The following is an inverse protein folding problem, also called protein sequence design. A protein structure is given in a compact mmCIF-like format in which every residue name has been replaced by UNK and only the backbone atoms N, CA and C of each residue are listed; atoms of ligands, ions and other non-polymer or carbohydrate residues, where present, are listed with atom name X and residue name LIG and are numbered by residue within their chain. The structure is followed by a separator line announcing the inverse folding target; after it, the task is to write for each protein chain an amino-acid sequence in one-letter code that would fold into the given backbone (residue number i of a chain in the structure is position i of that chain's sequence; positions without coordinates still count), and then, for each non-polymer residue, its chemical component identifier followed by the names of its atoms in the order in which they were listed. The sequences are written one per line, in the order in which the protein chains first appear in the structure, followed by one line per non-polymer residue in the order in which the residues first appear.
data_IF_283328755995
#
_entry.id   IF_283328755995
#
_cell.length_a   1.000
_cell.length_b   1.000
_cell.length_c   1.000
_cell.angle_alpha   90.00
_cell.angle_beta   90.00
_cell.angle_gamma   90.00
#
_symmetry.space_group_name_H-M   'P 1'
#
loop_
_entity.id
_entity.type
_entity.pdbx_description
1 polymer ?
#
# COMPACT_ATOMS: atom_id res chain seq x y z
N UNK A 1 -12.19 -3.76 41.15
CA UNK A 1 -11.45 -3.47 40.43
C UNK A 1 -13.04 -3.42 38.87
N UNK A 2 -13.23 -2.31 38.49
CA UNK A 2 -14.42 -2.09 37.56
C UNK A 2 -14.46 -3.30 36.81
N UNK A 3 -15.70 -3.89 36.37
CA UNK A 3 -16.20 -4.38 34.83
C UNK A 3 -15.63 -3.96 33.62
N UNK A 4 -15.47 -4.59 32.84
CA UNK A 4 -14.34 -4.33 31.21
C UNK A 4 -16.49 -4.08 30.51
N UNK A 5 -15.96 -2.54 30.19
CA UNK A 5 -16.56 -1.39 29.38
C UNK A 5 -16.55 -1.62 27.71
N UNK A 6 -17.47 -1.01 27.15
CA UNK A 6 -17.77 -1.63 25.87
C UNK A 6 -16.64 -0.64 25.11
N UNK A 7 -15.74 -0.97 24.10
CA UNK A 7 -14.58 0.17 23.60
C UNK A 7 -13.48 -0.16 24.39
N UNK A 8 -13.31 -0.87 25.49
CA UNK A 8 -12.00 -0.97 26.70
C UNK A 8 -10.89 -2.01 26.07
N UNK A 9 -10.20 -1.84 25.90
CA UNK A 9 -8.88 -2.49 25.19
C UNK A 9 -8.23 -2.66 26.61
N UNK A 10 -8.05 -4.45 26.40
CA UNK A 10 -7.27 -5.08 27.32
C UNK A 10 -5.79 -5.63 26.85
N UNK A 11 -4.89 -6.00 27.03
CA UNK A 11 -3.44 -6.93 26.23
C UNK A 11 -2.95 -7.88 27.94
N UNK A 12 -2.35 -8.90 27.05
CA UNK A 12 -1.16 -9.78 28.25
C UNK A 12 -0.33 -8.60 28.76
N UNK A 13 0.23 -8.88 29.88
CA UNK A 13 1.86 -7.89 30.36
C UNK A 13 2.49 -8.31 29.81
N UNK A 14 3.81 -7.83 29.12
CA UNK A 14 5.28 -8.28 28.28
C UNK A 14 5.40 -9.30 29.13
N UNK A 15 6.02 -10.24 28.77
CA UNK A 15 6.98 -11.19 29.59
C UNK A 15 6.23 -12.22 30.56
N UNK A 16 4.97 -11.64 30.95
CA UNK A 16 3.92 -12.70 31.60
C UNK A 16 3.66 -13.78 30.25
N UNK A 17 3.75 -15.50 30.91
CA UNK A 17 3.34 -16.44 30.14
C UNK A 17 2.20 -16.74 30.64
N UNK A 18 1.12 -17.40 29.28
CA UNK A 18 0.18 -18.30 29.70
C UNK A 18 -1.29 -17.56 30.13
N UNK A 19 -1.48 -16.35 29.56
CA UNK A 19 -2.58 -15.54 29.32
C UNK A 19 -3.67 -15.77 27.88
N UNK A 20 -3.15 -16.66 27.37
CA UNK A 20 -4.17 -17.21 26.33
C UNK A 20 -4.46 -15.46 24.89
N UNK A 21 -3.74 -14.99 25.20
CA UNK A 21 -4.23 -13.22 24.37
C UNK A 21 -2.86 -13.24 23.64
N UNK A 22 -2.48 -13.43 22.15
CA UNK A 22 -1.34 -12.73 21.64
C UNK A 22 -1.27 -11.66 20.89
N UNK A 23 -2.54 -11.00 21.53
CA UNK A 23 -2.40 -9.20 20.91
C UNK A 23 -3.52 -8.61 21.79
N UNK A 24 -3.28 -7.32 21.49
CA UNK A 24 -4.48 -6.58 22.47
C UNK A 24 -5.83 -6.93 21.67
N UNK A 25 -7.00 -6.72 23.06
CA UNK A 25 -7.80 -7.35 22.71
C UNK A 25 -9.25 -6.04 23.19
N UNK A 26 -9.86 -5.75 21.77
CA UNK A 26 -11.11 -4.61 22.65
C UNK A 26 -12.46 -5.43 22.82
N UNK A 27 -13.08 -5.05 23.90
CA UNK A 27 -14.23 -5.47 24.02
C UNK A 27 -15.52 -4.76 23.45
N UNK A 28 -16.40 -5.54 22.88
CA UNK A 28 -17.46 -5.92 22.02
C UNK A 28 -18.43 -5.55 22.63
N UNK A 29 -18.63 -6.82 24.06
CA UNK A 29 -19.79 -6.75 24.22
C UNK A 29 -19.60 -7.58 26.29
N UNK A 30 -20.65 -7.36 26.38
CA UNK A 30 -20.30 -8.10 28.03
C UNK A 30 -21.45 -8.24 28.74
N UNK A 31 -22.40 -9.67 29.00
CA UNK A 31 -23.36 -9.78 30.14
C UNK A 31 -22.30 -10.19 31.14
N UNK A 32 -22.70 -9.92 32.14
CA UNK A 32 -22.02 -9.92 33.61
C UNK A 32 -22.83 -11.32 33.95
N UNK A 33 -24.01 -11.45 34.00
CA UNK A 33 -24.68 -12.25 34.46
C UNK A 33 -24.89 -13.89 34.02
N UNK A 34 -24.36 -13.56 32.36
CA UNK A 34 -24.47 -15.10 32.43
C UNK A 34 -22.40 -15.59 31.79
N UNK A 35 -21.79 -14.83 32.33
CA UNK A 35 -20.05 -14.61 31.73
C UNK A 35 -19.70 -14.59 30.82
N UNK A 36 -20.32 -13.78 30.12
CA UNK A 36 -20.29 -13.57 28.76
C UNK A 36 -18.94 -12.17 28.55
N UNK A 37 -18.09 -12.62 27.97
CA UNK A 37 -17.24 -11.02 27.15
C UNK A 37 -17.33 -12.09 25.77
N UNK A 38 -17.27 -10.79 25.14
CA UNK A 38 -17.41 -10.68 23.20
C UNK A 38 -16.29 -9.74 23.21
N UNK A 39 -14.66 -10.12 22.46
CA UNK A 39 -13.57 -9.32 22.15
C UNK A 39 -13.11 -9.62 21.09
N UNK A 40 -12.67 -8.55 20.16
CA UNK A 40 -11.69 -8.92 19.18
C UNK A 40 -10.54 -8.32 19.17
N UNK A 41 -9.28 -9.51 18.34
CA UNK A 41 -7.59 -9.06 18.41
C UNK A 41 -7.69 -8.00 17.55
N UNK A 42 -6.80 -6.86 18.31
CA UNK A 42 -6.44 -5.36 17.20
C UNK A 42 -5.25 -6.12 16.73
N UNK A 43 -5.04 -6.49 15.66
CA UNK A 43 -3.79 -7.25 14.97
C UNK A 43 -3.72 -6.88 13.21
N UNK A 44 -2.86 -6.72 12.70
CA UNK A 44 -2.38 -6.79 11.41
C UNK A 44 -3.59 -7.30 10.47
N UNK A 45 -3.95 -8.72 10.57
CA UNK A 45 -4.56 -9.50 9.87
C UNK A 45 -5.97 -10.09 11.20
N UNK A 46 -7.19 -8.98 10.99
CA UNK A 46 -8.38 -8.96 11.88
C UNK A 46 -8.76 -10.82 11.54
N UNK A 47 -8.84 -10.74 12.73
CA UNK A 47 -9.64 -12.09 12.80
C UNK A 47 -11.21 -11.93 13.54
N UNK A 48 -11.82 -13.18 13.40
CA UNK A 48 -13.25 -12.97 14.28
C UNK A 48 -13.26 -12.58 15.79
N UNK A 49 -14.05 -12.13 16.06
CA UNK A 49 -14.56 -12.02 17.46
C UNK A 49 -14.48 -13.10 17.87
N UNK A 50 -13.66 -13.40 19.64
CA UNK A 50 -13.65 -14.55 20.59
C UNK A 50 -15.06 -13.88 21.27
N UNK A 51 -15.50 -15.57 21.89
CA UNK A 51 -16.46 -15.40 23.10
C UNK A 51 -15.55 -16.12 24.30
N UNK A 52 -15.48 -15.29 25.39
CA UNK A 52 -15.09 -15.29 26.68
C UNK A 52 -15.06 -15.78 27.71
N UNK A 53 -15.18 -16.54 29.04
CA UNK A 53 -15.73 -16.46 30.07
C UNK A 53 -15.44 -14.03 31.01
N UNK A 54 -16.05 -13.82 31.20
CA UNK A 54 -16.28 -12.49 32.03
C UNK A 54 -15.42 -12.87 33.12
N UNK A 55 -15.55 -13.29 34.08
CA UNK A 55 -15.07 -13.84 35.39
C UNK A 55 -13.46 -14.16 35.06
N UNK A 56 -12.92 -15.10 34.30
CA UNK A 56 -11.89 -15.81 33.99
C UNK A 56 -10.82 -14.42 33.84
N UNK A 57 -11.57 -13.68 32.45
CA UNK A 57 -11.01 -12.47 32.15
C UNK A 57 -10.73 -11.33 32.95
N UNK A 58 -11.75 -10.91 33.98
CA UNK A 58 -11.69 -10.38 35.02
C UNK A 58 -10.50 -10.99 36.17
N UNK A 59 -10.15 -11.61 36.59
CA UNK A 59 -9.33 -12.63 37.21
C UNK A 59 -8.08 -12.57 36.50
N UNK A 60 -7.43 -12.44 35.21
CA UNK A 60 -6.29 -12.08 35.08
C UNK A 60 -5.65 -10.76 35.00
N UNK A 61 -7.10 -9.92 35.14
CA UNK A 61 -6.59 -8.70 35.09
C UNK A 61 -6.59 -8.43 36.13
N UNK A 62 -7.07 -8.98 37.86
CA UNK A 62 -6.85 -8.70 38.88
C UNK A 62 -5.48 -9.34 39.82
N UNK A 63 -4.97 -10.39 39.06
CA UNK A 63 -3.87 -10.97 38.71
C UNK A 63 -2.50 -10.54 38.31
N UNK A 64 -3.01 -9.28 37.75
CA UNK A 64 -1.85 -8.50 37.18
C UNK A 64 -1.06 -9.21 36.00
N UNK A 65 -1.88 -10.30 35.13
CA UNK A 65 -1.46 -10.98 34.27
C UNK A 65 -1.89 -10.20 32.72
N UNK A 66 -2.56 -9.59 32.73
CA UNK A 66 -3.62 -8.73 31.96
C UNK A 66 -3.17 -7.02 32.31
N UNK A 67 -3.59 -6.41 31.22
CA UNK A 67 -3.69 -4.78 31.73
C UNK A 67 -4.37 -4.11 30.86
N UNK A 68 -4.99 -3.06 31.01
CA UNK A 68 -5.84 -2.13 30.30
C UNK A 68 -4.74 -1.12 29.66
N UNK A 69 -5.18 -1.34 28.76
CA UNK A 69 -4.74 -0.30 27.55
C UNK A 69 -5.24 1.08 26.90
N UNK A 70 -4.82 2.15 26.58
CA UNK A 70 -5.44 3.42 26.03
C UNK A 70 -4.65 2.83 24.53
N UNK A 71 -5.69 2.77 23.91
CA UNK A 71 -5.17 2.74 22.05
C UNK A 71 -5.29 3.62 21.52
N UNK A 72 -4.57 4.33 21.19
CA UNK A 72 -4.60 5.54 20.52
C UNK A 72 -5.72 5.29 18.96
N UNK A 73 -6.56 6.02 18.68
CA UNK A 73 -7.17 6.12 17.78
C UNK A 73 -6.02 6.57 16.47
N UNK A 74 -6.56 6.16 15.14
CA UNK A 74 -5.84 6.57 14.12
C UNK A 74 -6.02 8.54 13.73
N UNK A 75 -5.20 8.67 13.60
CA UNK A 75 -4.94 10.36 13.12
C UNK A 75 -5.99 10.94 12.55
N UNK A 76 -6.88 9.64 11.57
CA UNK A 76 -7.89 10.38 10.62
C UNK A 76 -9.24 10.65 11.79
N UNK A 77 -9.32 10.22 12.73
CA UNK A 77 -10.17 10.13 13.63
C UNK A 77 -10.20 11.48 14.32
N UNK A 78 -9.49 12.33 14.49
CA UNK A 78 -9.34 13.90 14.55
C UNK A 78 -9.21 14.78 13.95
N UNK A 79 -9.46 14.38 12.52
CA UNK A 79 -9.20 15.09 11.30
C UNK A 79 -10.55 15.68 10.86
N UNK A 80 -10.73 16.69 10.58
CA UNK A 80 -12.00 17.56 9.66
C UNK A 80 -12.19 16.93 8.77
N UNK A 81 -12.98 16.54 8.25
CA UNK A 81 -13.33 15.74 6.88
C UNK A 81 -13.41 16.29 5.38
N UNK A 82 -12.81 17.62 5.63
CA UNK A 82 -12.54 18.45 4.88
C UNK A 82 -10.72 18.68 4.87
N UNK A 83 -10.15 17.90 5.61
CA UNK A 83 -8.86 17.82 5.97
C UNK A 83 -8.15 16.25 4.94
N UNK A 84 -9.96 15.36 4.69
CA UNK A 84 -9.25 14.05 4.61
C UNK A 84 -9.69 14.06 2.61
N UNK A 85 -8.94 13.30 2.54
CA UNK A 85 -8.56 13.24 0.81
C UNK A 85 -10.22 12.60 0.37
N UNK A 86 -10.63 13.24 -0.36
CA UNK A 86 -12.19 13.00 -0.77
C UNK A 86 -12.15 11.23 -1.41
N UNK A 87 -11.34 10.48 -1.95
CA UNK A 87 -11.12 9.20 -2.84
C UNK A 87 -10.99 8.28 -1.48
N UNK A 88 -10.96 8.83 0.28
CA UNK A 88 -10.80 8.29 1.04
C UNK A 88 -12.04 8.30 1.81
N UNK A 89 -12.86 9.06 1.65
CA UNK A 89 -13.91 9.17 2.24
C UNK A 89 -15.14 8.66 1.62
N UNK A 90 -14.81 8.55 0.37
CA UNK A 90 -15.93 7.50 -0.70
C UNK A 90 -15.42 5.56 -0.34
N UNK A 91 -14.82 5.93 -0.55
CA UNK A 91 -14.16 4.37 0.34
C UNK A 91 -15.15 3.64 1.87
N UNK A 92 -14.87 4.64 3.19
CA UNK A 92 -15.31 5.29 4.28
C UNK A 92 -16.74 4.62 4.02
N UNK A 93 -17.21 5.73 2.96
CA UNK A 93 -18.75 5.68 2.97
C UNK A 93 -19.54 4.34 2.10
N UNK A 94 -18.77 4.39 1.43
CA UNK A 94 -18.85 2.60 0.64
C UNK A 94 -19.41 1.51 1.84
N UNK A 95 -17.94 1.34 2.68
CA UNK A 95 -17.73 0.41 3.23
C UNK A 95 -19.10 0.01 4.54
N UNK A 96 -19.34 1.67 5.04
CA UNK A 96 -20.74 2.15 5.82
C UNK A 96 -21.76 1.62 5.45
N UNK A 97 -21.90 1.73 4.34
CA UNK A 97 -23.31 1.80 3.82
C UNK A 97 -23.28 -0.13 3.88
N UNK A 98 -22.32 -1.04 3.82
CA UNK A 98 -22.48 -2.40 3.74
C UNK A 98 -22.69 -2.90 5.10
N UNK A 99 -22.24 -2.28 6.40
CA UNK A 99 -22.33 -2.61 7.93
C UNK A 99 -23.20 -2.42 8.00
N UNK A 100 -23.51 -0.67 8.21
CA UNK A 100 -24.38 0.03 8.86
C UNK A 100 -25.44 -0.83 9.02
N UNK A 101 -26.33 -1.67 8.22
CA UNK A 101 -27.73 -2.66 9.03
C UNK A 101 -27.27 -3.32 10.05
N UNK A 102 -26.16 -3.87 9.89
CA UNK A 102 -25.26 -5.15 10.68
C UNK A 102 -24.94 -4.58 12.52
N UNK A 103 -24.83 -3.66 12.36
CA UNK A 103 -24.04 -2.85 13.34
C UNK A 103 -24.75 -1.88 14.45
N UNK A 104 -26.80 -2.12 13.95
CA UNK A 104 -27.54 -1.70 15.06
C UNK A 104 -27.96 -2.34 16.28
N UNK A 105 -28.68 -1.43 17.15
CA UNK A 105 -29.23 -2.19 18.33
C UNK A 105 -29.88 -3.43 18.16
N UNK A 106 -30.59 -3.12 17.16
CA UNK A 106 -31.17 -4.38 17.20
C UNK A 106 -30.88 -5.79 16.41
N UNK A 107 -29.58 -5.55 15.84
CA UNK A 107 -28.60 -6.79 15.24
C UNK A 107 -27.77 -7.91 16.72
N UNK A 108 -27.79 -6.56 17.98
CA UNK A 108 -26.92 -6.75 18.77
C UNK A 108 -28.07 -7.91 19.93
N UNK A 109 -27.51 -8.74 20.55
CA UNK A 109 -26.13 -9.44 20.33
C UNK A 109 -25.99 -10.63 19.14
N UNK A 110 -26.68 -10.90 18.60
CA UNK A 110 -26.92 -11.42 17.40
C UNK A 110 -25.81 -11.51 16.02
N UNK A 111 -25.57 -10.27 16.18
CA UNK A 111 -24.20 -10.11 15.35
C UNK A 111 -22.98 -10.56 15.80
N UNK A 112 -22.73 -10.53 17.40
CA UNK A 112 -21.56 -11.28 18.04
C UNK A 112 -21.31 -12.07 17.87
N UNK A 113 -22.64 -12.83 18.35
CA UNK A 113 -22.03 -14.63 18.56
C UNK A 113 -21.89 -15.50 17.18
N UNK A 114 -21.06 -16.17 17.18
CA UNK A 114 -20.49 -16.87 16.08
C UNK A 114 -21.69 -17.51 15.58
N UNK A 115 -22.42 -18.04 16.14
CA UNK A 115 -23.57 -19.03 14.62
C UNK A 115 -24.48 -17.88 14.60
N UNK A 116 -24.96 -17.12 14.60
CA UNK A 116 -25.67 -15.72 14.27
C UNK A 116 -25.34 -14.85 13.78
N UNK A 117 -24.16 -14.62 13.89
CA UNK A 117 -23.24 -13.11 13.19
C UNK A 117 -22.88 -14.05 11.59
N UNK A 118 -22.55 -15.42 11.69
CA UNK A 118 -22.32 -16.11 10.33
C UNK A 118 -23.63 -16.00 9.26
N UNK A 119 -24.67 -16.29 9.67
CA UNK A 119 -26.79 -15.92 9.12
C UNK A 119 -26.24 -14.89 8.40
N UNK A 120 -26.50 -13.76 9.74
CA UNK A 120 -26.39 -12.39 9.41
C UNK A 120 -25.35 -11.69 8.60
N UNK A 121 -24.66 -12.45 8.13
CA UNK A 121 -23.36 -11.87 7.39
C UNK A 121 -23.48 -12.20 5.83
N UNK A 122 -24.16 -13.57 5.69
CA UNK A 122 -23.87 -14.03 4.50
C UNK A 122 -25.98 -13.35 3.99
N UNK A 123 -26.38 -13.18 4.76
CA UNK A 123 -27.95 -12.85 4.12
C UNK A 123 -27.50 -11.18 3.47
N UNK A 124 -26.87 -10.41 4.09
CA UNK A 124 -26.46 -9.41 3.85
C UNK A 124 -25.35 -9.00 2.52
N UNK A 125 -24.32 -10.07 2.47
CA UNK A 125 -23.71 -10.52 1.39
C UNK A 125 -24.27 -10.91 -0.24
N UNK A 126 -25.71 -11.67 0.47
CA UNK A 126 -26.78 -12.18 -0.81
C UNK A 126 -27.74 -10.71 -1.11
N UNK A 127 -28.30 -9.83 0.03
CA UNK A 127 -28.98 -8.79 -0.38
C UNK A 127 -28.23 -8.17 -1.04
N UNK A 128 -26.97 -7.71 -1.00
CA UNK A 128 -25.99 -6.89 -1.61
C UNK A 128 -25.39 -7.07 -3.22
N UNK A 129 -25.56 -8.71 -3.42
CA UNK A 129 -24.61 -9.64 -4.41
C UNK A 129 -23.23 -9.39 -4.39
N UNK A 130 -22.54 -9.67 -3.29
CA UNK A 130 -20.82 -9.09 -2.77
C UNK A 130 -20.35 -10.46 -1.89
N UNK A 131 -19.46 -10.92 -2.36
CA UNK A 131 -18.73 -11.77 -1.93
C UNK A 131 -18.71 -11.61 -0.27
N UNK A 132 -19.31 -12.40 0.79
CA UNK A 132 -18.84 -12.50 1.96
C UNK A 132 -17.97 -11.52 2.76
N UNK A 133 -16.45 -11.85 2.15
CA UNK A 133 -15.12 -11.54 2.56
C UNK A 133 -15.66 -9.81 2.55
N UNK A 134 -16.08 -9.13 1.50
CA UNK A 134 -16.34 -7.80 1.45
C UNK A 134 -17.56 -6.88 2.69
N UNK A 135 -17.69 -8.01 3.15
CA UNK A 135 -18.99 -7.40 4.05
C UNK A 135 -18.31 -7.59 5.60
N UNK A 136 -17.36 -8.90 5.62
CA UNK A 136 -16.49 -9.52 7.02
C UNK A 136 -15.12 -8.54 7.24
N UNK A 137 -14.61 -8.18 6.01
CA UNK A 137 -13.76 -6.50 6.50
C UNK A 137 -14.18 -5.76 6.50
N UNK A 138 -14.70 -4.73 6.41
CA UNK A 138 -14.92 -3.29 6.63
C UNK A 138 -16.09 -4.14 7.76
N UNK A 139 -16.83 -4.70 8.66
CA UNK A 139 -17.21 -5.28 9.96
C UNK A 139 -16.01 -5.37 11.09
N UNK A 140 -14.99 -6.72 10.72
CA UNK A 140 -14.15 -6.66 11.68
C UNK A 140 -13.35 -5.21 11.97
N UNK A 141 -13.08 -4.64 10.33
CA UNK A 141 -12.20 -3.36 10.82
C UNK A 141 -12.81 -2.23 11.66
N UNK A 142 -14.51 -1.85 11.73
CA UNK A 142 -15.38 -1.27 12.32
C UNK A 142 -14.85 -1.35 14.14
N UNK A 143 -15.31 -2.90 14.20
CA UNK A 143 -15.01 -3.50 15.41
C UNK A 143 -13.85 -3.14 16.36
N UNK A 144 -12.76 -3.52 15.46
CA UNK A 144 -11.24 -3.41 16.01
C UNK A 144 -10.96 -1.96 16.31
N UNK A 145 -11.12 -1.29 15.19
CA UNK A 145 -10.70 0.22 15.29
C UNK A 145 -11.45 1.10 16.20
N UNK A 146 -12.52 0.77 16.96
CA UNK A 146 -13.09 2.07 18.02
C UNK A 146 -14.58 2.14 17.60
N UNK A 147 -14.63 1.17 16.52
CA UNK A 147 -16.88 0.74 16.39
C UNK A 147 -17.40 2.40 16.07
N UNK A 148 -16.38 3.08 15.04
CA UNK A 148 -16.69 4.58 14.42
C UNK A 148 -16.71 4.49 12.97
N UNK A 149 -17.22 5.03 12.08
CA UNK A 149 -17.24 5.37 11.16
C UNK A 149 -16.04 5.50 10.56
N UNK A 150 -15.48 6.19 10.98
CA UNK A 150 -14.16 6.76 10.59
C UNK A 150 -12.93 5.79 10.46
N UNK A 151 -13.53 4.05 11.57
CA UNK A 151 -12.29 2.66 11.40
C UNK A 151 -12.14 2.48 10.31
N UNK A 152 -13.79 2.69 9.10
CA UNK A 152 -13.19 2.48 7.82
C UNK A 152 -12.42 2.89 6.87
N UNK A 153 -11.70 3.87 7.27
CA UNK A 153 -11.00 4.79 6.43
C UNK A 153 -9.36 3.59 6.47
N UNK A 154 -8.85 3.44 5.22
CA UNK A 154 -7.91 2.72 4.94
C UNK A 154 -6.82 3.49 5.63
N UNK A 155 -6.03 2.21 6.02
CA UNK A 155 -4.40 2.56 6.62
C UNK A 155 -3.41 3.24 5.60
N UNK A 156 -3.59 4.12 4.65
CA UNK A 156 -2.68 4.81 4.18
C UNK A 156 -1.65 5.19 4.89
N UNK A 157 -1.85 5.98 5.72
CA UNK A 157 -0.94 6.31 7.07
C UNK A 157 0.79 5.29 7.09
N UNK A 158 -0.10 3.67 6.98
CA UNK A 158 0.43 2.49 7.04
C UNK A 158 1.51 1.74 5.83
N UNK A 159 0.71 2.78 4.83
CA UNK A 159 1.22 2.26 3.65
C UNK A 159 2.03 2.94 2.93
N UNK A 160 3.67 2.78 2.63
CA UNK A 160 4.61 3.02 2.06
C UNK A 160 5.53 4.00 2.59
N UNK A 161 6.91 4.00 2.06
CA UNK A 161 7.68 5.07 2.57
C UNK A 161 6.82 6.32 2.35
N UNK A 162 7.48 7.23 3.83
CA UNK A 162 6.91 8.72 4.13
C UNK A 162 7.58 9.29 2.67
N UNK A 163 7.15 9.13 1.76
CA UNK A 163 7.61 10.61 0.29
C UNK A 163 9.21 10.31 -0.16
N UNK A 164 9.60 9.08 0.08
CA UNK A 164 10.76 8.81 -0.14
C UNK A 164 10.45 7.45 -0.99
N UNK A 165 11.49 7.73 -2.29
CA UNK A 165 11.72 6.99 -4.07
C UNK A 165 12.09 5.99 -3.01
N UNK A 166 11.68 4.76 -2.91
CA UNK A 166 12.53 3.42 -2.69
C UNK A 166 13.46 2.64 -3.83
N UNK A 167 14.65 2.72 -3.42
CA UNK A 167 16.02 2.27 -3.97
C UNK A 167 15.14 1.26 -4.82
N UNK A 168 16.09 1.22 -5.92
CA UNK A 168 15.80 0.54 -6.84
C UNK A 168 16.32 -0.95 -7.13
N UNK A 169 15.69 -1.97 -6.75
CA UNK A 169 16.46 -3.11 -6.75
C UNK A 169 17.07 -3.74 -8.28
N UNK A 170 18.00 -4.78 -8.40
CA UNK A 170 18.30 -4.84 -9.56
C UNK A 170 17.39 -5.76 -10.80
N UNK A 171 15.99 -5.93 -10.09
CA UNK A 171 15.35 -6.35 -10.91
C UNK A 171 14.21 -5.02 -11.32
N UNK A 172 13.82 -5.42 -12.80
CA UNK A 172 12.97 -4.37 -13.44
C UNK A 172 11.40 -4.19 -12.88
N UNK A 173 10.88 -3.02 -12.31
CA UNK A 173 9.92 -3.02 -11.77
C UNK A 173 8.78 -2.47 -12.85
N UNK A 174 7.34 -2.90 -12.31
CA UNK A 174 6.31 -2.83 -13.44
C UNK A 174 6.07 -4.16 -14.53
N UNK A 175 4.60 -3.53 -15.03
CA UNK A 175 4.29 -4.58 -16.00
C UNK A 175 5.45 -5.68 -16.94
N UNK A 176 5.50 -6.57 -17.22
CA UNK A 176 6.57 -6.71 -18.27
C UNK A 176 6.46 -6.61 -19.18
N UNK A 177 6.76 -6.49 -20.00
CA UNK A 177 6.44 -6.13 -21.93
C UNK A 177 6.34 -7.40 -22.34
N UNK A 178 5.43 -7.23 -23.15
CA UNK A 178 4.76 -7.82 -24.13
C UNK A 178 5.67 -9.23 -24.82
N UNK A 179 6.62 -8.20 -25.15
CA UNK A 179 7.91 -9.28 -26.02
C UNK A 179 8.49 -10.22 -24.84
N UNK A 180 8.25 -9.78 -23.96
CA UNK A 180 9.15 -11.32 -22.78
C UNK A 180 8.10 -12.09 -22.68
N UNK A 181 7.14 -12.07 -22.72
CA UNK A 181 5.46 -12.81 -22.69
C UNK A 181 5.14 -13.57 -23.64
N UNK A 182 5.77 -13.19 -24.60
CA UNK A 182 5.26 -13.94 -25.95
C UNK A 182 6.20 -14.44 -26.11
N UNK A 183 7.75 -14.49 -25.74
CA UNK A 183 8.70 -15.58 -26.37
C UNK A 183 9.24 -16.31 -24.77
N UNK A 184 8.86 -15.46 -23.66
CA UNK A 184 8.80 -16.43 -22.52
C UNK A 184 10.13 -16.46 -22.41
N UNK A 185 11.34 -15.66 -22.90
CA UNK A 185 12.46 -15.74 -22.42
C UNK A 185 13.26 -14.59 -21.60
N UNK A 186 13.91 -14.84 -20.52
CA UNK A 186 13.98 -13.40 -19.54
C UNK A 186 15.24 -12.94 -20.63
N UNK A 187 16.46 -13.08 -21.16
CA UNK A 187 17.10 -12.40 -22.25
C UNK A 187 16.43 -10.96 -22.31
N UNK A 188 15.72 -10.79 -23.04
CA UNK A 188 14.13 -9.93 -23.94
C UNK A 188 13.76 -9.34 -22.92
N UNK A 189 13.92 -8.92 -21.48
CA UNK A 189 13.76 -8.47 -20.25
C UNK A 189 14.14 -6.93 -20.34
N UNK A 190 15.18 -6.88 -20.98
CA UNK A 190 16.64 -5.53 -21.07
C UNK A 190 16.89 -4.84 -19.69
N UNK A 191 17.44 -3.90 -19.40
CA UNK A 191 18.54 -3.33 -18.24
C UNK A 191 16.71 -2.97 -17.43
N UNK A 192 17.46 -3.11 -15.61
CA UNK A 192 16.81 -2.06 -14.71
C UNK A 192 16.30 -0.66 -15.38
N UNK A 193 15.65 -0.35 -14.87
CA UNK A 193 14.63 1.23 -14.94
C UNK A 193 16.09 2.42 -14.64
N UNK A 194 16.49 1.86 -13.00
CA UNK A 194 17.56 2.57 -12.35
C UNK A 194 18.66 2.43 -12.85
N UNK A 195 19.41 1.42 -13.58
CA UNK A 195 20.94 1.15 -14.78
C UNK A 195 20.40 2.42 -15.85
N UNK A 196 19.24 2.47 -16.29
CA UNK A 196 19.20 2.87 -17.46
C UNK A 196 18.83 4.38 -17.42
N UNK A 197 18.60 4.78 -16.30
CA UNK A 197 18.32 6.04 -15.94
C UNK A 197 19.56 6.98 -15.29
N UNK A 198 20.26 6.33 -14.74
CA UNK A 198 21.94 6.41 -14.50
C UNK A 198 22.54 7.01 -15.58
N UNK A 199 22.73 5.98 -16.23
CA UNK A 199 23.30 6.11 -17.67
C UNK A 199 22.51 6.91 -18.54
N UNK A 200 21.38 7.79 -18.64
CA UNK A 200 20.59 8.58 -19.84
C UNK A 200 21.32 9.91 -18.78
N UNK A 201 21.55 10.01 -17.72
CA UNK A 201 21.36 11.57 -16.93
C UNK A 201 23.08 11.32 -17.04
N UNK A 202 23.91 10.34 -17.41
CA UNK A 202 25.41 10.59 -17.60
C UNK A 202 25.41 10.51 -18.99
N UNK A 203 24.59 10.64 -19.95
CA UNK A 203 24.70 10.97 -21.41
C UNK A 203 24.20 12.31 -21.55
N UNK A 204 23.04 12.75 -20.77
CA UNK A 204 22.80 14.09 -20.07
C UNK A 204 23.59 15.52 -20.59
N UNK A 205 24.52 14.68 -19.18
CA UNK A 205 25.30 15.58 -18.78
C UNK A 205 26.62 15.47 -19.91
N UNK A 206 26.84 14.57 -20.48
CA UNK A 206 28.28 14.74 -21.45
C UNK A 206 28.20 14.98 -22.77
N UNK A 207 26.39 14.70 -23.75
CA UNK A 207 26.30 15.23 -24.64
C UNK A 207 25.13 16.24 -25.02
N UNK A 208 24.14 16.33 -24.00
CA UNK A 208 22.98 17.39 -24.11
C UNK A 208 24.11 18.82 -23.99
N UNK A 209 24.31 19.90 -25.01
CA UNK A 209 25.35 20.91 -24.84
C UNK A 209 24.46 21.78 -25.94
N UNK A 210 24.75 23.45 -25.43
CA UNK A 210 24.15 24.29 -26.91
C UNK A 210 24.70 24.00 -28.13
N UNK A 211 24.25 23.76 -29.12
CA UNK A 211 24.06 23.67 -30.11
C UNK A 211 23.57 21.74 -30.75
N UNK A 212 23.88 21.29 -29.99
CA UNK A 212 23.85 19.72 -30.19
C UNK A 212 22.43 19.62 -30.04
N UNK A 213 21.20 18.66 -30.96
CA UNK A 213 20.47 18.01 -31.23
C UNK A 213 19.74 17.15 -29.92
N UNK A 214 18.46 17.04 -29.59
CA UNK A 214 18.39 15.93 -28.52
C UNK A 214 18.47 14.61 -28.77
N UNK A 215 17.68 14.96 -30.31
CA UNK A 215 18.13 13.36 -31.22
C UNK A 215 19.50 12.92 -31.23
N UNK A 216 20.85 13.73 -31.16
CA UNK A 216 22.23 13.83 -31.57
C UNK A 216 22.50 13.10 -30.06
N UNK A 217 22.76 14.51 -29.08
CA UNK A 217 22.49 13.90 -27.77
C UNK A 217 22.16 12.48 -27.31
N UNK A 218 20.79 11.61 -27.79
CA UNK A 218 20.74 10.22 -26.97
C UNK A 218 21.21 9.54 -28.28
N UNK A 219 21.52 9.57 -29.25
CA UNK A 219 22.12 8.76 -30.40
C UNK A 219 24.09 8.59 -29.55
N UNK A 220 24.76 9.26 -28.86
CA UNK A 220 25.70 9.47 -28.66
C UNK A 220 25.63 8.82 -27.40
N UNK A 221 24.57 8.77 -26.86
CA UNK A 221 24.86 8.52 -25.27
C UNK A 221 24.11 7.18 -25.52
N UNK A 222 23.33 6.21 -26.48
CA UNK A 222 23.59 4.85 -26.83
C UNK A 222 24.70 4.33 -27.33
N UNK A 223 26.01 4.61 -27.96
CA UNK A 223 26.84 4.45 -27.99
C UNK A 223 28.13 4.71 -27.16
N UNK A 224 27.85 5.31 -26.28
CA UNK A 224 28.94 5.21 -25.08
C UNK A 224 28.56 4.69 -24.06
N UNK A 225 27.40 4.57 -23.60
CA UNK A 225 27.18 4.06 -22.19
C UNK A 225 26.12 2.44 -22.40
N UNK A 226 25.75 2.37 -23.85
CA UNK A 226 24.87 1.48 -23.77
C UNK A 226 25.29 -0.09 -25.18
N UNK A 227 26.62 0.62 -25.71
CA UNK A 227 27.45 -0.41 -26.11
C UNK A 227 27.39 -1.63 -25.91
N UNK A 228 27.12 -2.46 -26.52
CA UNK A 228 27.38 -4.55 -26.06
C UNK A 228 28.93 -5.05 -26.21
N UNK A 229 29.47 -4.49 -27.09
CA UNK A 229 31.25 -4.91 -27.51
C UNK A 229 31.83 -3.68 -28.67
N UNK A 230 32.46 -4.50 -29.07
CA UNK A 230 33.66 -3.59 -29.91
C UNK A 230 33.63 -4.90 -31.37
N UNK A 231 33.60 -4.33 -32.65
CA UNK A 231 34.30 -5.46 -33.41
C UNK A 231 35.34 -4.53 -34.41
N UNK A 232 36.69 -5.63 -34.42
CA UNK A 232 37.78 -5.15 -35.01
C UNK A 232 37.25 -5.49 -36.90
N UNK A 233 37.32 -4.40 -37.12
CA UNK A 233 37.00 -4.51 -39.03
C UNK A 233 38.71 -3.86 -39.86
N UNK A 234 39.84 -4.33 -39.45
CA UNK A 234 41.06 -4.03 -40.34
C UNK A 234 41.90 -2.98 -39.09
N UNK A 235 41.67 -1.39 -38.97
CA UNK A 235 42.50 -1.16 -38.30
C UNK A 235 41.40 -0.31 -37.14
N UNK A 236 40.10 -0.43 -37.38
CA UNK A 236 39.13 0.16 -37.04
C UNK A 236 38.02 -0.60 -36.48
N UNK A 237 37.98 -0.03 -34.72
CA UNK A 237 37.11 -0.49 -34.03
C UNK A 237 35.62 0.16 -33.80
N UNK A 238 34.64 -0.80 -34.39
CA UNK A 238 33.56 -0.18 -34.65
C UNK A 238 32.31 -0.99 -33.25
N UNK A 239 32.08 -0.16 -32.74
CA UNK A 239 31.40 -0.03 -31.41
C UNK A 239 29.92 -0.99 -32.24
N UNK A 240 29.57 -2.01 -31.70
CA UNK A 240 28.13 -3.04 -31.48
C UNK A 240 27.16 -2.48 -31.16
N UNK A 241 26.18 -1.29 -31.90
CA UNK A 241 24.99 -1.07 -31.20
C UNK A 241 24.02 -2.11 -30.87
N UNK A 242 23.53 -1.55 -29.43
CA UNK A 242 22.74 -2.29 -28.84
C UNK A 242 21.59 -2.77 -29.29
N UNK A 243 20.65 -3.86 -29.07
CA UNK A 243 19.11 -4.02 -29.81
C UNK A 243 18.52 -3.15 -28.85
N UNK A 244 17.37 -2.98 -29.79
CA UNK A 244 16.34 -1.65 -29.12
C UNK A 244 15.79 -2.24 -27.74
N UNK A 245 15.94 -3.64 -26.93
CA UNK A 245 15.28 -3.62 -25.88
C UNK A 245 16.62 -3.51 -24.58
N UNK A 246 17.81 -3.71 -25.14
CA UNK A 246 18.92 -3.10 -24.52
C UNK A 246 19.42 -1.49 -24.15
N UNK A 247 18.48 -0.58 -24.91
CA UNK A 247 18.77 0.95 -24.77
C UNK A 247 18.05 1.74 -24.28
N UNK A 248 17.69 2.63 -24.03
CA UNK A 248 16.80 3.27 -23.38
C UNK A 248 16.47 4.01 -25.48
N UNK A 249 14.69 3.99 -25.10
CA UNK A 249 13.80 4.59 -26.38
C UNK A 249 14.34 6.72 -26.34
N UNK A 250 13.91 7.35 -27.04
CA UNK A 250 14.31 8.23 -27.60
C UNK A 250 13.51 9.13 -26.28
N UNK A 251 11.96 8.28 -26.02
CA UNK A 251 10.72 9.02 -25.55
C UNK A 251 11.25 8.58 -24.13
N UNK A 252 11.93 8.05 -23.10
CA UNK A 252 12.29 7.87 -22.28
C UNK A 252 13.65 8.97 -21.94
N UNK A 253 14.77 9.29 -22.92
CA UNK A 253 15.74 10.34 -22.56
C UNK A 253 15.02 11.76 -22.49
N UNK A 254 13.98 11.52 -23.31
CA UNK A 254 12.79 12.95 -23.31
C UNK A 254 12.17 13.62 -22.37
N UNK A 255 12.03 12.56 -21.17
CA UNK A 255 11.24 12.15 -20.11
C UNK A 255 12.18 12.30 -19.25
N UNK A 256 13.43 11.86 -19.23
CA UNK A 256 14.56 12.47 -18.16
C UNK A 256 14.94 13.72 -17.97
N UNK A 257 15.46 14.58 -19.33
CA UNK A 257 15.76 15.50 -19.64
C UNK A 257 14.57 16.87 -19.09
N UNK A 258 13.06 15.97 -19.81
CA UNK A 258 12.12 17.34 -18.60
C UNK A 258 12.16 16.95 -17.15
N UNK A 259 12.11 15.68 -16.68
CA UNK A 259 12.30 15.59 -15.37
C UNK A 259 13.80 16.41 -14.62
N UNK A 260 14.69 16.39 -15.49
CA UNK A 260 16.18 17.00 -14.80
C UNK A 260 15.63 18.50 -15.05
N UNK A 261 14.92 19.34 -15.30
CA UNK A 261 14.79 20.01 -15.67
C UNK A 261 15.57 21.55 -16.29
N UNK A 262 16.65 21.02 -17.33
CA UNK A 262 17.35 21.78 -18.22
C UNK A 262 16.44 21.92 -19.27
N UNK A 263 15.91 23.41 -19.11
CA UNK A 263 15.18 24.03 -20.36
C UNK A 263 16.43 24.34 -20.63
N UNK A 264 16.57 23.52 -22.47
CA UNK A 264 17.45 24.32 -23.54
C UNK A 264 16.54 24.86 -24.24
N UNK A 265 15.36 25.53 -24.54
CA UNK A 265 14.45 26.80 -25.02
C UNK A 265 15.53 27.56 -26.02
N UNK A 266 16.99 27.46 -25.54
CA UNK A 266 17.84 28.22 -26.75
C UNK A 266 18.30 27.01 -27.82
N UNK A 267 17.81 26.53 -28.68
CA UNK A 267 17.99 26.22 -30.18
C UNK A 267 17.23 26.09 -31.24
N UNK A 268 16.36 26.96 -31.01
CA UNK A 268 15.25 27.45 -32.36
C UNK A 268 16.76 28.21 -33.67
N UNK A 269 16.70 27.55 -34.20
CA UNK A 269 17.34 28.33 -35.22
C UNK A 269 17.63 29.43 -35.56
N UNK A 270 17.94 30.38 -35.90
CA UNK A 270 17.84 31.74 -36.66
C UNK A 270 18.09 31.46 -37.98
N UNK A 271 16.76 31.00 -38.39
CA UNK A 271 16.87 31.09 -40.30
C UNK A 271 16.96 32.63 -40.40
N UNK A 272 18.10 33.31 -40.79
CA UNK A 272 18.11 35.07 -41.17
C UNK A 272 17.93 34.78 -42.87
N UNK A 273 16.62 34.91 -42.89
CA UNK A 273 16.15 35.08 -44.75
C UNK A 273 16.29 36.76 -44.83
N UNK A 274 17.02 37.29 -45.55
CA UNK A 274 17.08 38.37 -45.77
C UNK A 274 18.70 39.00 -46.29
N UNK A 275 19.13 39.25 -47.39
CA UNK A 275 18.30 39.80 -48.58
C UNK A 275 18.99 38.99 -50.27
#
# INVERSE_FOLDING_TARGET
MEILHLAEVFEAVPNVVETGFACPQRVLWVVPDEDVLVAIGIQKNLKKPGVYSLQEVMRLLNDGLLQRIEVKLRPYVFQPEEAILRRSLDVRDRAWAVIKPLVREDCIPDIYLPRTRGRLILARAAELELDPKQVYRPLYRYWAYGSCIDALIACYDLCGPSGQRQKAGSNKRGRRPDRVKLQNDPSVLGPSRADVQTKIVQGIHAFLKPGVTIKKAWEDTKRTYFKTGEIEHGNLLIPVLPEDHEAPSLHQFNQVVKEMNQDFSLTKRNIVNGD
#
